data_IF_534350951828
#
_entry.id   IF_534350951828
#
_cell.length_a   1.000
_cell.length_b   1.000
_cell.length_c   1.000
_cell.angle_alpha   90.00
_cell.angle_beta   90.00
_cell.angle_gamma   90.00
#
_symmetry.space_group_name_H-M   'P 1'
#
loop_
_entity.id
_entity.type
_entity.pdbx_description
1 polymer ?
#
# COMPACT_ATOMS: atom_id res chain seq x y z
N UNK A 1 -11.16 -31.15 -19.21
CA UNK A 1 -10.26 -29.73 -18.87
C UNK A 1 -8.60 -29.66 -18.58
N UNK A 2 -8.14 -31.09 -18.36
CA UNK A 2 -6.95 -30.99 -18.18
C UNK A 2 -5.85 -30.80 -19.52
N UNK A 3 -6.41 -30.93 -20.50
CA UNK A 3 -5.47 -30.07 -22.32
C UNK A 3 -5.80 -28.89 -22.17
N UNK A 4 -6.21 -28.13 -21.50
CA UNK A 4 -6.52 -26.79 -21.44
C UNK A 4 -5.49 -26.04 -21.60
N UNK A 5 -4.57 -26.08 -20.41
CA UNK A 5 -3.21 -25.71 -20.41
C UNK A 5 -1.91 -25.85 -21.09
N UNK A 6 -1.89 -27.09 -22.02
CA UNK A 6 -1.06 -27.49 -22.55
C UNK A 6 -1.67 -26.46 -24.14
N UNK A 7 -2.52 -26.07 -24.62
CA UNK A 7 -2.93 -25.97 -25.65
C UNK A 7 -2.18 -24.09 -26.00
N UNK A 8 -1.28 -24.02 -26.49
CA UNK A 8 -1.20 -22.63 -26.81
C UNK A 8 -1.25 -22.25 -28.38
N UNK A 9 -1.57 -23.32 -29.55
CA UNK A 9 -2.51 -22.84 -30.81
C UNK A 9 -4.00 -23.68 -30.80
N UNK A 10 -4.76 -23.04 -30.96
CA UNK A 10 -5.89 -23.45 -31.60
C UNK A 10 -6.54 -23.34 -33.07
N UNK A 11 -6.28 -23.70 -34.32
CA UNK A 11 -6.94 -23.31 -35.47
C UNK A 11 -8.29 -23.89 -36.12
N UNK A 12 -9.04 -22.99 -36.54
CA UNK A 12 -10.21 -23.24 -37.34
C UNK A 12 -11.18 -23.50 -36.10
N UNK A 13 -11.12 -22.19 -34.81
CA UNK A 13 -12.29 -22.57 -34.25
C UNK A 13 -13.47 -22.05 -33.96
N UNK A 14 -14.35 -22.74 -33.89
CA UNK A 14 -15.23 -21.90 -33.99
C UNK A 14 -15.25 -20.52 -32.32
N UNK A 15 -16.55 -19.55 -32.35
CA UNK A 15 -17.05 -18.94 -31.50
C UNK A 15 -17.16 -19.87 -30.12
N UNK A 16 -17.56 -21.20 -30.40
CA UNK A 16 -17.96 -21.83 -29.36
C UNK A 16 -16.66 -22.48 -28.66
N UNK A 17 -15.86 -22.95 -29.73
CA UNK A 17 -14.63 -23.38 -29.26
C UNK A 17 -13.56 -22.43 -28.15
N UNK A 18 -13.64 -20.84 -28.21
CA UNK A 18 -13.16 -19.90 -28.16
C UNK A 18 -13.54 -19.51 -26.65
N UNK A 19 -15.07 -19.52 -26.70
CA UNK A 19 -15.65 -19.15 -25.28
C UNK A 19 -15.53 -20.50 -24.62
N UNK A 20 -15.56 -21.45 -24.74
CA UNK A 20 -15.47 -22.57 -24.02
C UNK A 20 -13.91 -22.71 -23.28
N UNK A 21 -12.98 -22.55 -24.35
CA UNK A 21 -11.28 -22.45 -23.83
C UNK A 21 -11.59 -21.58 -22.45
N UNK A 22 -12.05 -20.20 -22.84
CA UNK A 22 -12.18 -19.60 -21.69
C UNK A 22 -12.64 -19.74 -20.40
N UNK A 23 -14.08 -19.86 -20.47
CA UNK A 23 -14.83 -20.69 -19.06
C UNK A 23 -13.75 -21.88 -18.59
N UNK A 24 -13.11 -22.99 -19.36
CA UNK A 24 -12.66 -23.50 -18.85
C UNK A 24 -11.09 -23.20 -18.56
N UNK A 25 -10.53 -22.45 -18.40
CA UNK A 25 -9.12 -21.34 -17.76
C UNK A 25 -9.97 -20.98 -16.75
N UNK A 26 -11.09 -20.16 -16.62
CA UNK A 26 -11.65 -19.57 -15.41
C UNK A 26 -11.60 -20.51 -14.19
N UNK A 27 -12.33 -21.85 -14.70
CA UNK A 27 -12.84 -22.93 -13.90
C UNK A 27 -11.27 -23.86 -12.80
N UNK A 28 -10.53 -23.66 -13.71
CA UNK A 28 -8.91 -23.97 -13.34
C UNK A 28 -8.06 -22.94 -12.29
N UNK A 29 -8.84 -21.65 -12.15
CA UNK A 29 -7.98 -20.44 -11.33
C UNK A 29 -7.46 -19.60 -11.97
N UNK A 30 -7.31 -19.86 -13.26
CA UNK A 30 -6.25 -18.73 -14.30
C UNK A 30 -7.14 -17.41 -14.29
N UNK A 31 -6.21 -16.32 -14.12
CA UNK A 31 -6.91 -15.04 -14.84
C UNK A 31 -6.95 -14.95 -16.34
N UNK A 32 -8.15 -14.74 -17.12
CA UNK A 32 -7.82 -14.88 -18.28
C UNK A 32 -8.25 -13.57 -18.80
N UNK A 33 -7.67 -12.96 -19.81
CA UNK A 33 -7.30 -11.81 -20.89
C UNK A 33 -7.48 -12.66 -22.23
N UNK A 34 -8.33 -12.22 -22.93
CA UNK A 34 -8.97 -12.32 -24.34
C UNK A 34 -8.66 -11.05 -25.20
N UNK A 35 -8.32 -10.88 -26.36
CA UNK A 35 -7.82 -10.09 -27.03
C UNK A 35 -8.70 -10.32 -28.57
N UNK A 36 -9.70 -9.30 -29.27
CA UNK A 36 -10.24 -10.14 -30.66
C UNK A 36 -10.79 -8.78 -30.99
N UNK A 37 -10.97 -9.02 -32.31
CA UNK A 37 -11.76 -7.92 -33.16
C UNK A 37 -13.52 -8.03 -33.97
N UNK A 38 -13.41 -9.23 -34.36
CA UNK A 38 -14.84 -9.53 -34.80
C UNK A 38 -15.64 -9.56 -34.12
N UNK A 39 -16.68 -9.60 -34.15
CA UNK A 39 -17.78 -9.95 -33.66
C UNK A 39 -17.88 -11.43 -33.09
N UNK A 40 -17.29 -13.06 -33.91
CA UNK A 40 -17.44 -13.74 -33.81
C UNK A 40 -16.44 -13.74 -32.31
N UNK A 41 -16.01 -13.07 -31.24
CA UNK A 41 -14.97 -12.86 -30.09
C UNK A 41 -15.87 -11.99 -29.26
N UNK A 42 -16.85 -11.59 -29.57
CA UNK A 42 -17.70 -10.84 -28.54
C UNK A 42 -18.13 -12.13 -27.28
N UNK A 43 -18.31 -13.00 -27.47
CA UNK A 43 -18.58 -13.61 -25.97
C UNK A 43 -17.53 -14.34 -25.77
N UNK A 44 -16.46 -14.57 -25.91
CA UNK A 44 -15.20 -15.00 -25.74
C UNK A 44 -14.82 -13.50 -24.63
N UNK A 45 -14.49 -12.02 -25.23
CA UNK A 45 -14.76 -11.38 -24.91
C UNK A 45 -14.97 -10.86 -23.46
N UNK A 46 -16.15 -10.88 -23.36
CA UNK A 46 -17.14 -11.14 -22.01
C UNK A 46 -17.17 -11.56 -20.81
N UNK A 47 -17.00 -13.25 -21.55
CA UNK A 47 -16.84 -14.09 -20.34
C UNK A 47 -15.10 -13.98 -20.11
N UNK A 48 -14.20 -13.43 -20.63
CA UNK A 48 -12.61 -13.27 -19.98
C UNK A 48 -13.05 -12.42 -18.17
N UNK A 49 -11.87 -12.35 -17.60
CA UNK A 49 -11.47 -11.84 -16.64
C UNK A 49 -11.26 -10.23 -17.40
N UNK A 50 -11.00 -10.14 -18.46
CA UNK A 50 -10.81 -8.84 -19.25
C UNK A 50 -10.43 -9.04 -20.92
N UNK A 51 -11.36 -8.22 -21.29
CA UNK A 51 -11.46 -8.23 -22.90
C UNK A 51 -10.39 -6.36 -23.43
N UNK A 52 -10.29 -7.10 -24.32
CA UNK A 52 -9.32 -6.49 -24.84
C UNK A 52 -9.37 -6.12 -26.59
N UNK A 53 -10.13 -4.94 -27.19
CA UNK A 53 -10.39 -4.96 -28.51
C UNK A 53 -9.75 -4.38 -28.98
N UNK A 54 -9.34 -4.08 -30.76
CA UNK A 54 -8.13 -2.74 -31.62
C UNK A 54 -9.61 -1.83 -31.76
N UNK A 55 -8.92 -0.63 -31.57
CA UNK A 55 -10.02 0.67 -31.88
C UNK A 55 -10.07 0.89 -33.38
N UNK A 56 -9.28 0.81 -34.17
CA UNK A 56 -8.82 0.94 -35.64
C UNK A 56 -9.68 -0.55 -36.26
N UNK A 57 -8.93 -1.79 -36.20
CA UNK A 57 -9.97 -2.93 -36.94
C UNK A 57 -10.64 -3.46 -36.12
N UNK A 58 -11.04 -3.29 -35.09
CA UNK A 58 -12.03 -3.42 -34.31
C UNK A 58 -13.45 -3.72 -34.47
N UNK A 59 -14.23 -4.58 -34.85
CA UNK A 59 -16.14 -3.99 -35.04
C UNK A 59 -16.13 -3.45 -33.77
N UNK A 60 -17.42 -2.94 -33.98
CA UNK A 60 -18.20 -2.01 -32.97
C UNK A 60 -18.45 -2.81 -31.44
N UNK A 61 -19.17 -3.78 -32.42
CA UNK A 61 -19.58 -5.26 -31.21
C UNK A 61 -18.21 -5.55 -30.47
N UNK A 62 -17.33 -5.77 -30.93
CA UNK A 62 -16.12 -6.19 -30.13
C UNK A 62 -15.69 -5.42 -29.24
N UNK A 63 -15.68 -3.67 -29.76
CA UNK A 63 -15.51 -2.75 -28.95
C UNK A 63 -16.46 -3.01 -27.56
N UNK A 64 -17.83 -2.50 -27.71
CA UNK A 64 -18.75 -2.69 -26.98
C UNK A 64 -18.51 -4.13 -25.82
N UNK A 65 -18.11 -5.02 -26.45
CA UNK A 65 -17.91 -6.60 -25.46
C UNK A 65 -16.72 -6.34 -25.07
N UNK A 66 -15.70 -5.83 -24.92
CA UNK A 66 -14.41 -5.54 -24.29
C UNK A 66 -14.20 -4.16 -23.33
N UNK A 67 -13.62 -4.34 -22.22
CA UNK A 67 -12.80 -3.87 -20.93
C UNK A 67 -11.98 -2.59 -21.56
N UNK A 68 -11.22 -3.17 -22.44
CA UNK A 68 -9.98 -2.10 -23.08
C UNK A 68 -9.98 -2.01 -24.58
N UNK A 69 -10.17 -0.54 -24.90
CA UNK A 69 -9.75 -0.59 -26.26
C UNK A 69 -8.75 -0.14 -26.64
N UNK A 70 -7.20 -1.03 -27.71
CA UNK A 70 -6.26 -0.61 -27.91
C UNK A 70 -6.38 0.71 -28.92
N UNK A 71 -6.34 1.83 -28.84
CA UNK A 71 -6.47 3.03 -30.11
C UNK A 71 -5.66 2.51 -31.28
N UNK A 72 -4.42 2.00 -30.94
CA UNK A 72 -2.97 2.39 -31.82
C UNK A 72 -3.10 0.89 -32.24
N UNK A 73 -4.13 0.07 -32.45
CA UNK A 73 -4.11 -1.12 -32.81
C UNK A 73 -2.45 -2.13 -32.56
N UNK A 74 -1.82 -1.73 -31.98
CA UNK A 74 -0.40 -2.19 -31.45
C UNK A 74 -0.82 -2.95 -30.75
N UNK A 75 -0.02 -4.73 -30.36
CA UNK A 75 -0.42 -5.64 -30.00
C UNK A 75 0.90 -5.25 -28.78
N UNK A 76 1.72 -4.63 -29.31
CA UNK A 76 2.69 -4.11 -27.86
C UNK A 76 2.02 -3.17 -27.03
N UNK A 77 0.89 -2.69 -26.85
CA UNK A 77 0.11 -1.90 -26.18
C UNK A 77 -0.33 -2.68 -24.82
N UNK A 78 -0.32 -3.84 -25.60
CA UNK A 78 -1.41 -5.04 -23.99
C UNK A 78 0.22 -4.63 -23.60
N UNK A 79 1.10 -5.22 -23.56
CA UNK A 79 2.35 -5.30 -22.86
C UNK A 79 2.87 -4.24 -21.73
N UNK A 80 2.29 -2.89 -22.31
CA UNK A 80 1.74 -1.30 -21.73
C UNK A 80 0.60 -1.62 -20.83
N UNK A 81 0.02 -2.12 -20.86
CA UNK A 81 -1.50 -2.25 -19.80
C UNK A 81 -1.03 -3.11 -18.90
N UNK A 82 -0.55 -4.10 -18.86
CA UNK A 82 -0.42 -5.17 -18.54
C UNK A 82 0.83 -4.90 -17.57
N UNK A 83 1.85 -3.85 -17.89
CA UNK A 83 2.80 -3.22 -17.19
C UNK A 83 2.13 -1.94 -16.05
N UNK A 84 1.34 -1.59 -16.36
CA UNK A 84 0.33 -0.44 -15.85
C UNK A 84 0.23 -1.07 -14.43
N UNK A 85 -1.19 -2.02 -14.95
CA UNK A 85 -1.61 -2.56 -14.29
C UNK A 85 -1.13 -3.61 -12.72
N UNK A 86 0.00 -3.65 -13.09
CA UNK A 86 1.12 -4.56 -12.03
C UNK A 86 1.63 -2.88 -11.07
N UNK A 87 1.64 -2.15 -11.87
CA UNK A 87 2.16 -1.03 -11.05
C UNK A 87 1.21 -0.55 -10.22
N UNK A 88 0.06 -0.50 -10.66
CA UNK A 88 -1.21 0.23 -10.24
C UNK A 88 -1.14 -0.78 -8.63
N UNK A 89 -1.18 -2.08 -8.75
CA UNK A 89 -1.26 -3.19 -7.75
C UNK A 89 -0.06 -3.00 -6.72
N UNK A 90 1.21 -2.81 -7.16
CA UNK A 90 2.12 -2.89 -6.08
C UNK A 90 2.13 -0.99 -5.37
N UNK A 91 1.72 -0.10 -6.06
CA UNK A 91 1.20 1.27 -5.20
C UNK A 91 -0.26 0.98 -4.50
N UNK A 92 -0.95 0.34 -4.99
CA UNK A 92 -2.32 -0.09 -3.73
C UNK A 92 -1.74 -0.92 -2.57
N UNK A 93 -0.60 -2.12 -2.39
CA UNK A 93 0.28 -2.68 -1.36
C UNK A 93 1.31 -1.72 -0.68
N UNK A 94 1.96 -0.63 -1.66
CA UNK A 94 2.40 -0.06 -0.72
C UNK A 94 1.38 1.17 0.14
N UNK A 95 0.73 0.94 -0.19
CA UNK A 95 -0.77 2.37 0.48
C UNK A 95 -1.11 2.03 1.61
N UNK A 96 -1.37 0.68 1.28
CA UNK A 96 -2.10 -0.20 2.45
C UNK A 96 -0.96 -1.07 3.58
N UNK A 97 0.01 -0.91 3.21
CA UNK A 97 1.16 -0.82 4.35
C UNK A 97 1.01 -0.15 5.26
N UNK A 98 1.42 1.53 4.56
CA UNK A 98 1.35 2.45 5.09
C UNK A 98 0.43 2.93 5.54
N UNK A 99 -1.20 2.80 5.55
CA UNK A 99 -2.21 3.13 6.00
C UNK A 99 -2.81 2.18 7.33
N UNK A 100 -2.04 0.56 7.03
CA UNK A 100 -2.46 0.23 8.07
C UNK A 100 -1.30 0.03 8.96
N UNK A 101 0.00 0.81 9.03
CA UNK A 101 0.29 1.05 10.51
C UNK A 101 0.29 1.76 11.00
N UNK A 102 -0.48 2.55 10.44
CA UNK A 102 -0.58 4.41 11.11
C UNK A 102 -1.82 3.77 12.11
N UNK A 103 -2.67 3.09 11.81
CA UNK A 103 -4.31 3.14 12.16
C UNK A 103 -4.07 1.58 12.90
N UNK A 104 -3.24 0.88 12.95
CA UNK A 104 -2.66 -0.13 14.51
C UNK A 104 -2.01 0.14 15.33
N UNK A 105 -0.62 1.72 14.95
CA UNK A 105 -0.35 2.35 15.80
C UNK A 105 -1.28 3.04 16.77
N UNK A 106 -2.22 4.29 16.11
CA UNK A 106 -3.09 5.08 16.49
C UNK A 106 -3.91 4.52 17.89
N UNK A 107 -4.38 3.16 17.08
CA UNK A 107 -5.33 2.15 18.10
C UNK A 107 -4.61 1.51 19.09
N UNK A 108 -3.57 1.14 19.01
CA UNK A 108 -2.94 0.56 20.24
C UNK A 108 -2.29 1.48 21.03
N UNK A 109 -1.67 2.44 20.82
CA UNK A 109 -1.45 3.71 21.60
C UNK A 109 -2.69 4.48 21.92
N UNK A 110 -3.53 4.81 22.01
CA UNK A 110 -4.76 5.65 22.37
C UNK A 110 -5.83 4.46 23.32
N UNK A 111 -5.58 3.29 23.21
CA UNK A 111 -6.04 2.14 24.21
C UNK A 111 -5.24 1.74 24.76
N UNK A 112 -4.15 2.14 25.31
CA UNK A 112 -3.35 1.53 26.21
C UNK A 112 -2.63 2.79 27.12
N UNK A 113 -2.58 4.05 26.08
CA UNK A 113 -2.96 5.27 27.29
C UNK A 113 -4.39 5.44 27.96
N UNK A 114 -5.56 5.22 27.37
CA UNK A 114 -6.35 5.69 27.77
C UNK A 114 -6.97 4.29 28.82
N UNK A 115 -6.21 3.14 29.18
CA UNK A 115 -6.66 2.32 30.43
C UNK A 115 -5.55 2.61 31.32
N UNK A 116 -4.23 3.06 30.69
CA UNK A 116 -3.15 3.19 31.95
C UNK A 116 -3.35 4.59 32.64
N UNK A 117 -3.55 5.95 31.73
CA UNK A 117 -3.42 6.98 32.22
C UNK A 117 -4.73 7.79 32.25
N UNK A 118 -5.66 7.28 32.00
CA UNK A 118 -7.31 7.82 32.02
C UNK A 118 -7.73 8.74 30.92
N UNK A 119 -6.03 9.38 30.02
CA UNK A 119 -6.26 10.34 29.29
C UNK A 119 -5.65 9.74 27.71
N UNK A 120 -6.20 10.26 26.48
CA UNK A 120 -5.67 10.29 25.23
C UNK A 120 -4.61 11.10 24.49
N UNK A 121 -3.27 10.90 24.16
CA UNK A 121 -2.38 11.53 24.54
C UNK A 121 -2.58 11.77 22.51
N UNK A 122 -3.46 11.90 22.21
CA UNK A 122 -3.71 12.47 20.84
C UNK A 122 -5.62 12.70 20.74
N UNK A 123 -5.53 14.23 20.36
CA UNK A 123 -6.77 15.04 20.36
C UNK A 123 -7.81 14.30 19.34
N UNK A 124 -9.04 14.42 19.21
CA UNK A 124 -10.12 13.99 18.11
C UNK A 124 -9.51 15.41 16.72
N UNK A 125 -8.97 16.11 16.88
CA UNK A 125 -8.43 17.11 15.82
C UNK A 125 -7.70 16.65 15.58
N UNK A 126 -6.56 16.17 15.76
CA UNK A 126 -5.12 16.04 15.31
C UNK A 126 -5.34 14.74 15.21
N UNK A 127 -5.83 13.80 15.31
CA UNK A 127 -6.23 12.67 14.21
C UNK A 127 -7.18 13.00 13.23
N UNK A 128 -7.94 13.41 13.60
CA UNK A 128 -8.52 13.90 12.39
C UNK A 128 -7.90 14.38 11.18
N UNK A 129 -6.72 15.21 11.38
CA UNK A 129 -5.63 15.91 10.62
C UNK A 129 -5.02 15.04 9.75
N UNK A 130 -4.76 14.54 11.02
CA UNK A 130 -3.68 12.73 10.29
C UNK A 130 -4.32 12.01 9.19
N UNK A 131 -5.76 11.53 9.76
CA UNK A 131 -6.27 10.92 8.88
C UNK A 131 -6.77 11.76 7.46
N UNK A 132 -7.42 12.93 7.40
CA UNK A 132 -8.03 14.08 6.53
C UNK A 132 -7.04 14.86 5.76
N UNK A 133 -5.51 14.82 6.39
CA UNK A 133 -4.74 15.30 5.00
C UNK A 133 -3.40 14.88 4.97
N UNK A 134 -2.70 14.09 6.35
CA UNK A 134 -1.45 13.43 6.42
C UNK A 134 -1.66 12.03 5.19
N UNK A 135 -3.13 11.12 5.49
CA UNK A 135 -3.13 10.35 5.05
C UNK A 135 -3.37 10.18 3.39
N UNK A 136 -3.87 11.36 3.16
CA UNK A 136 -4.53 11.58 1.37
C UNK A 136 -3.53 11.92 0.68
N UNK A 137 -2.72 12.95 1.06
CA UNK A 137 -1.44 13.22 0.70
C UNK A 137 -0.13 11.86 0.53
N UNK A 138 -0.30 11.00 1.72
CA UNK A 138 0.79 9.88 1.45
C UNK A 138 -0.10 9.22 0.55
N UNK A 139 -1.50 9.10 0.49
CA UNK A 139 -2.17 8.29 -0.61
C UNK A 139 -1.87 8.70 -2.22
N UNK A 140 -1.55 10.32 -2.34
CA UNK A 140 -1.26 10.44 -3.34
C UNK A 140 0.02 10.18 -4.08
N UNK A 141 1.12 10.44 -2.90
CA UNK A 141 2.65 10.64 -3.33
C UNK A 141 3.09 8.31 -3.40
N UNK A 142 2.34 7.67 -2.63
CA UNK A 142 2.72 6.54 -2.84
C UNK A 142 1.36 5.57 -4.13
N UNK A 143 0.57 6.48 -4.44
CA UNK A 143 -0.37 5.76 -5.38
C UNK A 143 0.34 6.29 -7.08
N UNK A 144 0.73 7.21 -7.08
CA UNK A 144 1.65 8.25 -8.43
C UNK A 144 2.82 7.67 -9.11
N UNK A 145 3.33 6.60 -8.33
CA UNK A 145 4.59 6.10 -8.56
C UNK A 145 4.43 5.43 -9.78
N UNK A 146 5.85 5.80 -10.19
CA UNK A 146 5.78 5.33 -12.75
C UNK A 146 6.13 3.85 -12.08
N UNK A 147 6.00 2.97 -13.47
CA UNK A 147 5.90 1.69 -13.41
C UNK A 147 7.84 0.94 -13.36
N UNK A 148 8.14 0.19 -12.87
CA UNK A 148 9.73 0.25 -12.81
C UNK A 148 9.73 -0.97 -13.86
N UNK A 149 10.60 -1.44 -14.92
CA UNK A 149 10.98 -2.31 -15.43
C UNK A 149 11.30 -3.93 -14.64
N UNK A 150 11.87 -3.96 -13.71
CA UNK A 150 11.72 -4.93 -12.58
C UNK A 150 10.40 -6.15 -12.34
N UNK A 151 9.26 -4.90 -12.30
CA UNK A 151 7.88 -5.30 -12.34
C UNK A 151 8.04 -6.69 -13.19
N UNK A 152 7.93 -6.24 -14.55
CA UNK A 152 7.62 -7.34 -15.44
C UNK A 152 8.55 -8.74 -15.21
N UNK A 153 9.30 -9.24 -14.59
CA UNK A 153 10.53 -10.22 -13.75
C UNK A 153 9.98 -11.13 -12.92
N UNK A 154 8.89 -10.18 -12.03
CA UNK A 154 7.97 -10.81 -10.81
C UNK A 154 7.27 -11.79 -11.75
N UNK A 155 6.84 -13.03 -11.29
CA UNK A 155 5.56 -13.75 -11.81
C UNK A 155 4.23 -13.44 -11.46
N UNK A 156 3.26 -13.48 -12.24
CA UNK A 156 1.79 -12.98 -11.59
C UNK A 156 1.48 -13.00 -10.63
N UNK A 157 0.63 -12.29 -9.53
CA UNK A 157 0.73 -12.61 -8.48
C UNK A 157 -0.78 -13.80 -8.71
N UNK A 158 -1.42 -14.86 -8.10
CA UNK A 158 -2.63 -15.42 -8.28
C UNK A 158 -4.11 -14.97 -7.76
N UNK A 159 -4.60 -15.15 -8.05
CA UNK A 159 -6.07 -14.33 -7.96
C UNK A 159 -6.35 -14.66 -6.06
N UNK A 160 -6.21 -15.96 -5.63
CA UNK A 160 -5.95 -16.21 -4.52
C UNK A 160 -5.06 -16.03 -3.31
N UNK A 161 -4.27 -15.05 -3.73
CA UNK A 161 -3.03 -14.48 -3.03
C UNK A 161 -3.60 -13.67 -1.99
N UNK A 162 -3.42 -13.52 -0.83
CA UNK A 162 -3.79 -12.07 -0.47
C UNK A 162 -3.45 -10.73 -0.63
N UNK A 163 -3.84 -9.81 -0.28
CA UNK A 163 -3.62 -8.83 -0.22
C UNK A 163 -2.43 -8.27 0.61
N UNK A 164 -2.03 -8.20 1.44
CA UNK A 164 -1.51 -7.89 2.54
C UNK A 164 0.00 -9.30 2.57
N UNK A 165 0.80 -9.31 2.13
CA UNK A 165 2.07 -10.11 2.09
C UNK A 165 2.52 -10.24 3.74
N UNK A 166 3.36 -11.49 3.99
CA UNK A 166 3.69 -11.37 5.08
C UNK A 166 5.46 -10.68 5.12
N UNK A 167 5.76 -10.00 4.06
CA UNK A 167 7.05 -9.27 3.82
C UNK A 167 5.95 -7.48 4.38
N UNK A 168 4.68 -7.61 3.87
CA UNK A 168 3.97 -6.16 4.31
C UNK A 168 3.82 -6.39 5.92
N UNK A 169 3.55 -7.59 6.34
CA UNK A 169 3.24 -8.05 7.63
C UNK A 169 4.26 -7.57 8.92
N UNK A 170 5.35 -8.39 8.41
CA UNK A 170 6.96 -8.00 8.68
C UNK A 170 7.19 -6.66 9.21
N UNK A 171 7.33 -5.87 8.29
CA UNK A 171 7.42 -4.13 7.92
C UNK A 171 6.38 -3.62 9.01
N UNK A 172 5.30 -3.67 9.11
CA UNK A 172 4.09 -3.27 9.60
C UNK A 172 4.28 -3.55 11.22
N UNK A 173 4.36 -4.51 11.46
CA UNK A 173 4.56 -5.10 13.05
C UNK A 173 6.07 -4.52 13.58
N UNK A 174 7.13 -4.20 13.19
CA UNK A 174 8.27 -3.60 13.17
C UNK A 174 8.01 -1.91 13.31
N UNK A 175 7.67 -1.46 12.43
CA UNK A 175 7.63 0.00 12.61
C UNK A 175 5.96 -0.01 13.16
N UNK A 176 5.17 -0.64 13.65
CA UNK A 176 4.34 -0.23 14.54
C UNK A 176 4.71 -0.15 16.23
N UNK A 177 5.65 -1.73 16.16
CA UNK A 177 5.67 -1.57 17.19
C UNK A 177 6.94 -0.38 18.14
N UNK A 178 7.47 0.23 16.84
CA UNK A 178 9.19 0.68 17.25
C UNK A 178 8.25 2.15 17.53
N UNK A 179 6.99 2.45 17.09
CA UNK A 179 6.06 3.70 16.93
C UNK A 179 5.25 3.79 18.40
N UNK A 180 4.36 2.67 19.21
CA UNK A 180 4.00 2.19 19.80
C UNK A 180 4.61 2.40 21.18
N UNK A 181 6.25 1.85 21.16
CA UNK A 181 7.11 1.85 22.26
C UNK A 181 7.51 3.28 22.49
N UNK A 182 7.94 4.61 21.51
CA UNK A 182 8.25 5.65 21.53
C UNK A 182 7.33 6.63 22.30
N UNK A 183 6.18 6.05 21.68
CA UNK A 183 4.90 6.80 22.10
C UNK A 183 4.51 6.65 23.53
N UNK A 184 4.59 5.91 23.80
CA UNK A 184 4.25 4.99 25.28
C UNK A 184 5.15 5.67 26.16
N UNK A 185 6.55 5.36 25.90
CA UNK A 185 7.72 6.17 26.72
C UNK A 185 7.67 7.91 26.66
N UNK A 186 6.88 8.59 25.69
CA UNK A 186 6.65 10.09 25.79
C UNK A 186 5.34 10.10 26.87
N UNK A 187 4.44 9.44 26.67
CA UNK A 187 3.47 9.22 27.20
C UNK A 187 3.81 9.14 28.66
N UNK A 188 4.30 7.85 29.41
CA UNK A 188 4.72 7.80 30.48
C UNK A 188 5.65 8.52 31.57
N UNK A 189 6.48 8.88 30.59
CA UNK A 189 8.30 9.34 30.85
C UNK A 189 8.46 10.65 30.14
N UNK A 190 7.90 11.24 29.27
CA UNK A 190 7.97 12.42 28.69
C UNK A 190 7.99 13.41 29.24
N UNK A 191 7.27 13.68 30.14
CA UNK A 191 7.67 14.96 31.26
C UNK A 191 8.49 14.91 31.78
N UNK A 192 9.09 13.64 32.70
CA UNK A 192 10.03 13.29 33.70
C UNK A 192 11.64 13.71 32.88
N UNK A 193 11.42 12.91 31.69
CA UNK A 193 12.87 12.68 30.69
C UNK A 193 13.19 13.96 30.28
N UNK A 194 12.28 15.18 29.91
CA UNK A 194 12.28 16.13 28.91
C UNK A 194 12.13 17.38 29.99
N UNK A 195 11.72 17.53 31.25
CA UNK A 195 11.55 18.52 32.29
C UNK A 195 10.24 19.10 31.86
N UNK A 196 9.14 18.96 30.95
CA UNK A 196 8.22 19.82 30.39
C UNK A 196 7.09 20.06 30.70
N UNK A 197 5.91 20.37 30.86
CA UNK A 197 4.99 21.18 30.82
C UNK A 197 3.96 19.79 30.38
N UNK A 198 2.91 19.07 30.81
CA UNK A 198 1.92 17.88 29.98
C UNK A 198 1.37 18.68 29.20
N UNK A 199 0.95 19.56 28.61
CA UNK A 199 0.54 20.20 27.50
C UNK A 199 1.73 20.43 26.07
N UNK A 200 3.37 20.67 26.51
CA UNK A 200 4.09 20.69 25.80
C UNK A 200 4.81 19.14 25.65
N UNK A 201 4.52 18.56 26.31
CA UNK A 201 4.46 16.46 25.98
C UNK A 201 3.57 16.24 25.18
N UNK A 202 2.15 16.81 25.45
CA UNK A 202 1.14 16.46 24.65
C UNK A 202 1.41 16.73 22.94
N UNK A 203 2.36 17.83 22.78
CA UNK A 203 2.35 18.51 21.63
C UNK A 203 3.82 17.56 21.13
N UNK A 204 4.65 16.89 21.74
CA UNK A 204 6.19 16.40 21.56
C UNK A 204 5.19 14.89 20.71
N UNK A 205 4.49 14.55 21.76
CA UNK A 205 3.71 12.94 21.07
C UNK A 205 3.10 13.45 19.92
N UNK A 206 2.15 14.31 19.56
CA UNK A 206 1.82 14.50 18.20
C UNK A 206 2.83 14.99 17.24
N UNK A 207 3.47 15.97 17.49
CA UNK A 207 4.62 15.58 16.36
C UNK A 207 5.72 14.79 16.03
N UNK A 208 5.96 14.07 17.19
CA UNK A 208 6.46 12.67 17.04
C UNK A 208 5.63 11.97 16.41
N UNK A 209 4.46 11.59 16.79
CA UNK A 209 3.90 10.78 15.71
C UNK A 209 3.62 11.17 14.33
N UNK A 210 3.29 12.17 14.03
CA UNK A 210 3.04 12.29 12.39
C UNK A 210 4.54 12.57 12.02
N UNK A 211 5.28 13.11 12.54
CA UNK A 211 7.03 12.44 11.94
C UNK A 211 7.49 11.48 11.55
N UNK A 212 6.94 10.26 12.37
CA UNK A 212 6.86 9.20 12.28
C UNK A 212 6.20 8.64 11.19
N UNK A 213 5.34 8.76 11.08
CA UNK A 213 4.62 8.85 9.64
C UNK A 213 5.08 9.15 8.00
N UNK A 214 5.41 10.59 8.41
CA UNK A 214 6.12 10.81 7.48
C UNK A 214 7.50 9.97 7.17
N UNK A 215 8.56 9.87 8.21
CA UNK A 215 9.51 8.80 7.62
C UNK A 215 9.28 7.34 7.58
N UNK A 216 7.78 6.97 8.20
CA UNK A 216 6.98 5.34 7.88
C UNK A 216 6.83 5.50 6.43
N UNK A 217 6.04 6.88 5.87
CA UNK A 217 6.36 6.92 4.35
C UNK A 217 7.12 6.52 3.27
N UNK A 218 8.53 6.80 3.70
CA UNK A 218 9.18 6.64 3.26
C UNK A 218 9.88 4.69 3.15
N UNK A 219 9.25 4.37 4.44
CA UNK A 219 10.06 2.95 4.62
C UNK A 219 9.12 2.40 3.42
N UNK A 220 7.64 2.35 3.88
CA UNK A 220 6.70 1.60 2.86
C UNK A 220 6.48 1.68 0.98
N UNK A 221 7.45 3.10 0.74
CA UNK A 221 7.65 2.76 -0.81
C UNK A 221 8.23 2.13 -1.51
N UNK A 222 8.91 1.32 -0.40
CA UNK A 222 9.65 -0.44 -1.21
C UNK A 222 9.12 -1.40 -0.08
N UNK A 223 8.64 -2.48 -0.81
CA UNK A 223 7.91 -3.27 0.56
C UNK A 223 9.15 -4.27 0.43
N UNK A 224 10.33 -4.79 0.11
CA UNK A 224 11.09 -5.42 -0.60
C UNK A 224 12.46 -4.99 -0.19
N UNK A 225 12.82 -3.90 -0.66
CA UNK A 225 13.88 -3.83 -0.96
C UNK A 225 15.19 -2.86 0.61
N UNK A 226 16.02 -3.22 0.33
CA UNK A 226 17.12 -2.59 1.27
C UNK A 226 16.38 -0.99 1.37
N UNK A 227 17.37 -0.26 -0.07
CA UNK A 227 17.20 0.78 -0.19
C UNK A 227 16.26 2.00 -0.70
N UNK A 228 15.26 2.51 0.63
CA UNK A 228 14.47 3.49 0.35
C UNK A 228 14.75 4.29 -0.11
N UNK A 229 16.29 4.99 -0.09
CA UNK A 229 16.57 6.16 -0.78
C UNK A 229 16.65 6.12 -2.35
N UNK A 230 17.13 5.29 -3.16
CA UNK A 230 17.27 4.61 -4.46
C UNK A 230 15.70 5.46 -5.12
N UNK A 231 16.19 6.32 -6.30
CA UNK A 231 14.71 6.70 -7.16
C UNK A 231 14.36 7.64 -6.37
N UNK A 232 14.37 8.38 -4.94
CA UNK A 232 13.49 9.56 -4.58
C UNK A 232 14.04 10.58 -5.68
N UNK A 233 15.16 11.41 -6.06
CA UNK A 233 15.25 12.39 -6.28
C UNK A 233 14.38 12.15 -8.01
N UNK A 234 14.23 11.01 -8.59
CA UNK A 234 13.06 10.65 -9.72
C UNK A 234 11.72 10.89 -9.50
N UNK A 235 11.26 11.08 -8.43
CA UNK A 235 9.50 10.80 -8.24
C UNK A 235 9.81 12.87 -7.84
N UNK A 236 9.72 13.95 -8.70
CA UNK A 236 9.71 14.93 -8.16
C UNK A 236 8.39 15.30 -7.47
N UNK A 237 7.48 14.73 -7.40
CA UNK A 237 5.59 14.80 -6.76
C UNK A 237 5.92 14.12 -5.40
N UNK A 238 6.52 13.09 -5.30
CA UNK A 238 6.88 12.41 -3.49
C UNK A 238 7.59 13.19 -3.36
N UNK A 239 8.84 13.81 -3.44
CA UNK A 239 9.02 14.95 -3.08
C UNK A 239 8.59 16.18 -2.56
N UNK A 240 7.89 17.14 -3.16
CA UNK A 240 6.94 17.63 -3.91
C UNK A 240 5.84 17.86 -1.99
N UNK A 241 5.38 16.48 -1.97
CA UNK A 241 4.06 16.38 -1.08
C UNK A 241 5.09 15.92 0.11
N UNK A 242 5.54 15.36 0.49
CA UNK A 242 6.44 15.37 1.52
C UNK A 242 6.81 16.74 2.30
N UNK A 243 7.86 17.34 0.95
CA UNK A 243 8.37 18.76 1.15
C UNK A 243 6.66 19.84 1.95
N UNK A 244 5.14 19.69 1.13
CA UNK A 244 4.09 20.06 1.61
C UNK A 244 3.86 19.68 2.93
N UNK A 245 3.90 18.49 3.17
CA UNK A 245 3.25 17.97 3.98
C UNK A 245 4.14 18.28 5.54
N UNK A 246 5.50 18.20 5.35
CA UNK A 246 6.61 18.56 6.44
C UNK A 246 6.00 20.53 6.86
N UNK A 247 5.87 21.22 5.96
CA UNK A 247 5.42 22.64 5.74
C UNK A 247 3.95 22.79 6.60
N UNK A 248 2.85 22.09 5.95
CA UNK A 248 2.12 22.09 6.83
C UNK A 248 2.12 21.50 8.55
N UNK A 249 2.71 20.76 8.30
CA UNK A 249 3.15 19.85 10.08
C UNK A 249 3.54 21.45 10.96
N UNK A 250 4.52 22.06 10.55
CA UNK A 250 5.26 23.49 11.02
C UNK A 250 4.36 23.89 11.53
N UNK A 251 3.32 24.56 10.05
CA UNK A 251 2.00 25.47 10.35
C UNK A 251 1.07 24.96 11.52
N UNK A 252 1.18 23.50 11.60
CA UNK A 252 0.08 23.18 12.55
C UNK A 252 0.50 23.28 13.95
N UNK A 253 1.90 23.34 14.54
CA UNK A 253 2.11 23.13 15.44
C UNK A 253 2.45 24.77 16.08
N UNK A 254 3.13 25.59 14.85
CA UNK A 254 3.44 26.88 15.20
C UNK A 254 2.28 27.39 15.52
N UNK A 255 1.79 27.57 14.35
CA UNK A 255 0.72 29.10 14.02
C UNK A 255 -1.04 28.47 14.46
N UNK A 256 -1.71 27.85 14.78
CA UNK A 256 -2.34 26.61 14.91
C UNK A 256 -2.72 26.12 16.06
N UNK A 257 -2.24 26.87 16.99
CA UNK A 257 -2.16 26.49 18.51
C UNK A 257 -3.55 26.45 19.72
N UNK A 258 -4.25 27.26 19.00
CA UNK A 258 -5.80 27.57 19.53
C UNK A 258 -6.84 26.43 19.23
N UNK A 259 -6.45 25.94 17.61
CA UNK A 259 -7.28 25.18 16.71
C UNK A 259 -7.12 23.49 16.85
N UNK A 260 -5.20 23.33 17.29
CA UNK A 260 -4.96 22.32 17.51
C UNK A 260 -4.82 21.52 19.13
N UNK A 261 -4.73 22.59 19.43
CA UNK A 261 -4.05 22.58 21.23
C UNK A 261 -2.97 22.25 21.34
N UNK A 262 -2.33 22.97 20.68
CA UNK A 262 -0.79 22.90 20.80
C UNK A 262 -0.15 23.75 21.53
N UNK A 263 0.85 23.67 21.87
CA UNK A 263 2.00 24.63 22.68
C UNK A 263 3.53 24.72 21.67
N UNK A 264 3.69 25.38 21.56
CA UNK A 264 5.26 26.13 20.89
C UNK A 264 6.48 25.15 21.56
N UNK A 265 6.93 24.44 20.55
CA UNK A 265 8.10 23.65 20.28
C UNK A 265 9.30 24.38 20.12
N UNK A 266 10.22 24.06 21.28
CA UNK A 266 11.43 24.84 20.72
C UNK A 266 12.47 24.16 19.94
N UNK A 267 13.39 25.06 19.10
CA UNK A 267 14.48 23.94 18.37
C UNK A 267 14.83 22.56 18.53
N UNK A 268 15.70 22.64 20.30
CA UNK A 268 16.12 21.50 20.93
C UNK A 268 14.50 20.32 20.59
N UNK A 269 13.29 20.37 20.88
CA UNK A 269 12.50 19.49 20.68
C UNK A 269 11.74 19.09 19.34
N UNK A 270 11.90 19.79 18.73
CA UNK A 270 11.79 19.65 17.25
C UNK A 270 12.96 18.71 16.89
N UNK A 271 14.31 19.06 16.81
CA UNK A 271 15.19 18.46 17.11
C UNK A 271 15.35 16.44 17.78
N UNK A 272 14.81 16.70 18.66
CA UNK A 272 14.60 15.27 19.66
C UNK A 272 13.31 14.76 18.82
N UNK A 273 11.95 15.14 18.09
CA UNK A 273 11.22 14.58 17.41
C UNK A 273 11.69 14.04 15.90
N UNK A 274 12.42 15.03 15.13
CA UNK A 274 13.17 14.54 14.27
C UNK A 274 13.77 13.49 14.37
N UNK A 275 14.49 13.59 15.56
CA UNK A 275 15.94 12.32 15.77
C UNK A 275 15.16 10.79 15.92
N UNK A 276 14.00 10.67 17.03
CA UNK A 276 12.83 9.77 17.34
C UNK A 276 12.01 9.62 15.79
N UNK A 277 11.56 10.33 14.73
CA UNK A 277 11.34 9.57 13.60
C UNK A 277 12.23 8.77 12.51
N UNK A 278 13.67 9.35 12.98
CA UNK A 278 15.09 9.27 11.85
C UNK A 278 15.12 7.88 12.51
N UNK A 279 14.98 7.34 13.67
CA UNK A 279 15.39 5.95 13.84
C UNK A 279 14.29 5.12 13.69
N UNK A 280 13.07 5.44 13.04
CA UNK A 280 12.61 4.67 12.39
C UNK A 280 12.87 3.84 11.05
N UNK A 281 13.97 4.45 10.34
CA UNK A 281 14.86 4.25 9.21
C UNK A 281 15.95 2.96 9.34
N UNK A 282 16.49 3.36 10.05
CA UNK A 282 17.55 2.14 10.43
C UNK A 282 16.63 0.94 10.85
N UNK A 283 15.51 1.14 12.23
CA UNK A 283 15.26 -0.13 12.34
C UNK A 283 14.48 -0.73 10.84
N UNK A 284 13.59 -0.43 9.59
CA UNK A 284 13.11 -0.47 8.77
C UNK A 284 14.03 -1.34 7.84
N UNK A 285 14.97 -1.14 7.88
CA UNK A 285 16.41 -1.27 7.13
C UNK A 285 16.62 -2.92 7.92
N UNK A 286 16.96 -3.07 9.44
CA UNK A 286 17.26 -4.11 9.78
C UNK A 286 15.99 -4.90 9.65
N UNK A 287 15.01 -4.55 10.08
CA UNK A 287 13.90 -5.14 9.66
C UNK A 287 13.74 -6.24 8.01
N UNK A 288 13.95 -5.48 7.16
CA UNK A 288 14.36 -6.24 6.09
C UNK A 288 15.25 -7.14 5.44
N UNK A 289 16.07 -7.18 6.22
CA UNK A 289 17.09 -8.15 6.96
C UNK A 289 16.74 -9.54 6.88
N UNK A 290 15.43 -9.71 7.89
CA UNK A 290 14.95 -10.94 8.11
C UNK A 290 14.42 -11.78 7.15
N UNK A 291 14.50 -12.41 6.67
CA UNK A 291 14.02 -13.17 5.36
C UNK A 291 12.32 -13.73 6.09
N UNK A 292 11.31 -13.70 5.28
CA UNK A 292 10.00 -14.49 5.68
C UNK A 292 9.68 -15.27 5.13
N UNK A 293 8.68 -16.07 4.99
CA UNK A 293 8.44 -17.48 4.25
C UNK A 293 7.38 -16.55 3.36
N UNK A 294 7.60 -16.90 2.14
CA UNK A 294 6.65 -16.80 1.07
C UNK A 294 5.22 -16.89 1.33
N UNK A 295 4.96 -17.96 2.02
CA UNK A 295 3.42 -18.52 2.56
C UNK A 295 2.85 -17.47 3.65
N UNK A 296 1.47 -16.74 3.37
CA UNK A 296 0.92 -16.37 4.57
C UNK A 296 0.88 -16.37 5.67
N UNK A 297 1.00 -15.62 6.61
CA UNK A 297 1.05 -16.26 7.86
C UNK A 297 -0.59 -16.56 8.75
N UNK A 298 -1.66 -15.99 7.91
CA UNK A 298 -3.14 -16.63 8.12
C UNK A 298 -3.43 -17.84 7.16
N UNK A 299 -2.61 -18.07 6.34
CA UNK A 299 -3.49 -19.42 5.95
C UNK A 299 -2.16 -20.74 6.26
N UNK A 300 -1.75 -20.87 7.68
CA UNK A 300 -1.98 -21.95 8.74
C UNK A 300 -2.85 -21.73 9.22
N UNK A 301 -2.98 -20.55 10.18
CA UNK A 301 -4.19 -20.44 10.95
C UNK A 301 -5.50 -21.51 10.34
N UNK A 302 -6.07 -20.83 8.94
CA UNK A 302 -6.93 -21.12 8.07
C UNK A 302 -6.84 -23.09 7.94
N UNK A 303 -5.08 -23.54 7.42
CA UNK A 303 -5.11 -24.91 7.64
C UNK A 303 -5.33 -25.48 8.91
N UNK A 304 -5.16 -25.12 9.77
CA UNK A 304 -5.16 -25.43 11.57
C UNK A 304 -6.85 -25.47 11.73
N UNK A 305 -7.45 -24.40 11.16
CA UNK A 305 -8.98 -24.54 11.21
C UNK A 305 -9.79 -25.27 10.59
N UNK A 306 -9.51 -25.71 9.04
CA UNK A 306 -9.73 -27.13 8.46
C UNK A 306 -9.48 -28.43 8.74
N UNK A 307 -8.21 -28.43 9.68
CA UNK A 307 -7.88 -29.91 10.18
C UNK A 307 -8.87 -29.93 11.37
N UNK A 308 -9.35 -29.33 11.98
CA UNK A 308 -9.80 -28.93 13.45
C UNK A 308 -11.61 -29.35 13.19
N UNK A 309 -12.28 -29.24 11.59
CA UNK A 309 -13.45 -29.20 10.91
C UNK A 309 -13.36 -30.26 10.58
N UNK A 310 -12.40 -31.70 10.36
CA UNK A 310 -12.43 -32.93 9.98
C UNK A 310 -11.98 -33.83 10.30
N UNK A 311 -11.62 -33.56 11.64
CA UNK A 311 -11.97 -34.47 12.93
C UNK A 311 -12.50 -35.00 13.99
#
# INVERSE_FOLDING_TARGET
>A
MERVEKICVMARSSPFDKLLMVQCLRKKGHVVAVTGDGMNDAPALKEADIGLSMGIHGTEVAKESSDIVILDDNFASVATVLKWGRCVYNNIQKFIQFQLTVNVAVLVINFVAAISSGEVPLTAVQLLWVNLFMDTLGALALATEKPTKELMKKKPVGWTAPLITNVMWRNLMAQALYQIAVLLTLQFKGESIFGVNKKVNDTLIFNTFVLCQVFNEFNARNLEKKNVFKGIHKNKLFMAIIGITLVLQVVMVEFLKKFANTERLNWGQWGICIGFAAASWPIGWLVKCITVPERPIFSYLRLNYLKALFK
#
